data_IF_307414451865
#
_entry.id   IF_307414451865
#
_cell.length_a   1.000
_cell.length_b   1.000
_cell.length_c   1.000
_cell.angle_alpha   90.00
_cell.angle_beta   90.00
_cell.angle_gamma   90.00
#
_symmetry.space_group_name_H-M   'P 1'
#
loop_
_entity.id
_entity.type
_entity.pdbx_description
1 polymer ?
#
# COMPACT_ATOMS: atom_id res chain seq x y z
N UNK A 1 -19.19 -7.59 -17.25
CA UNK A 1 -17.69 -6.84 -17.00
C UNK A 1 -16.87 -8.25 -16.67
N UNK A 2 -15.87 -8.51 -17.59
CA UNK A 2 -14.79 -9.17 -17.52
C UNK A 2 -14.28 -9.31 -16.07
N UNK A 3 -14.02 -10.19 -15.18
CA UNK A 3 -13.26 -10.41 -14.02
C UNK A 3 -11.78 -9.42 -14.31
N UNK A 4 -11.42 -9.55 -15.31
CA UNK A 4 -10.17 -8.88 -15.49
C UNK A 4 -10.60 -7.34 -15.50
N UNK A 5 -11.44 -6.95 -16.65
CA UNK A 5 -11.23 -5.55 -16.33
C UNK A 5 -12.17 -4.88 -15.09
N UNK A 6 -12.53 -5.97 -13.74
CA UNK A 6 -12.88 -5.16 -12.62
C UNK A 6 -11.80 -4.81 -11.53
N UNK A 7 -10.70 -6.10 -11.62
CA UNK A 7 -9.54 -5.91 -11.24
C UNK A 7 -8.77 -4.68 -11.65
N UNK A 8 -8.57 -4.21 -12.94
CA UNK A 8 -8.11 -3.17 -13.59
C UNK A 8 -8.78 -1.96 -13.16
N UNK A 9 -9.81 -1.30 -13.39
CA UNK A 9 -10.43 -0.68 -12.42
C UNK A 9 -10.42 -0.34 -11.20
N UNK A 10 -10.60 -1.55 -10.55
CA UNK A 10 -10.27 -1.73 -9.06
C UNK A 10 -8.97 -0.86 -8.62
N UNK A 11 -7.92 -1.63 -9.12
CA UNK A 11 -6.45 -1.52 -9.10
C UNK A 11 -6.37 0.27 -9.64
N UNK A 12 -6.98 0.35 -10.71
CA UNK A 12 -6.66 2.03 -11.58
C UNK A 12 -7.66 3.39 -10.17
N UNK A 13 -8.39 3.24 -9.81
CA UNK A 13 -8.79 3.63 -8.54
C UNK A 13 -8.13 3.59 -7.67
N UNK A 14 -7.97 3.00 -7.05
CA UNK A 14 -7.37 2.96 -5.47
C UNK A 14 -5.67 3.86 -5.74
N UNK A 15 -5.13 3.55 -7.18
CA UNK A 15 -4.19 4.07 -7.26
C UNK A 15 -3.99 6.13 -7.80
N UNK A 16 -5.28 6.21 -7.85
CA UNK A 16 -5.83 7.77 -8.25
C UNK A 16 -6.01 8.21 -6.85
N UNK A 17 -6.96 7.34 -5.76
CA UNK A 17 -7.01 7.88 -4.90
C UNK A 17 -6.06 7.89 -3.64
N UNK A 18 -5.26 6.58 -3.53
CA UNK A 18 -3.90 6.79 -3.33
C UNK A 18 -2.97 8.27 -3.39
N UNK A 19 -2.56 8.28 -4.74
CA UNK A 19 -1.82 9.41 -5.53
C UNK A 19 -2.63 10.95 -4.61
N UNK A 20 -3.62 11.38 -4.51
CA UNK A 20 -4.52 12.11 -3.78
C UNK A 20 -4.41 12.23 -2.40
N UNK A 21 -4.29 11.32 -1.77
CA UNK A 21 -4.61 11.63 -0.21
C UNK A 21 -3.19 11.52 0.11
N UNK A 22 -1.90 11.08 -0.61
CA UNK A 22 -0.87 11.64 0.26
C UNK A 22 -0.40 12.88 -0.93
N UNK A 23 -0.88 13.71 -1.42
CA UNK A 23 -0.60 14.92 -2.43
C UNK A 23 0.39 14.64 -3.38
N UNK A 24 1.08 13.29 -4.05
CA UNK A 24 1.97 13.08 -4.25
C UNK A 24 1.07 13.10 -6.21
N UNK A 25 2.31 13.24 -7.01
CA UNK A 25 2.07 12.70 -8.65
C UNK A 25 2.07 10.95 -8.87
N UNK A 26 0.96 11.09 -9.58
CA UNK A 26 0.45 9.63 -10.04
C UNK A 26 1.72 8.91 -10.44
N UNK A 27 2.51 9.50 -11.18
CA UNK A 27 3.37 8.60 -11.68
C UNK A 27 4.67 8.12 -10.38
N UNK A 28 4.60 8.63 -9.35
CA UNK A 28 5.35 8.28 -8.04
C UNK A 28 4.61 7.16 -7.96
N UNK A 29 3.52 7.20 -7.13
CA UNK A 29 2.97 6.05 -6.65
C UNK A 29 2.60 5.00 -7.62
N UNK A 30 3.19 5.22 -9.06
CA UNK A 30 2.98 3.95 -10.20
C UNK A 30 4.48 3.54 -10.14
N UNK A 31 5.76 4.38 -9.74
CA UNK A 31 6.74 3.47 -9.52
C UNK A 31 6.95 2.74 -8.96
N UNK A 32 6.27 2.87 -7.82
CA UNK A 32 6.57 2.12 -6.71
C UNK A 32 5.16 0.74 -6.75
N UNK A 33 4.02 0.68 -7.51
CA UNK A 33 3.36 -0.06 -8.23
C UNK A 33 4.12 -1.14 -8.99
N UNK A 34 5.04 -0.82 -9.89
CA UNK A 34 6.30 -1.61 -10.45
C UNK A 34 6.87 -2.00 -10.22
N UNK A 35 7.20 -1.32 -9.33
CA UNK A 35 8.71 -1.82 -8.30
C UNK A 35 8.69 -3.11 -7.01
N UNK A 36 6.67 -3.61 -7.71
CA UNK A 36 6.54 -4.45 -6.39
C UNK A 36 7.13 -5.99 -7.12
N UNK A 37 7.84 -6.60 -6.49
CA UNK A 37 8.25 -8.65 -7.26
C UNK A 37 9.12 -8.59 -6.30
N UNK A 38 8.44 -10.33 -6.08
CA UNK A 38 9.09 -10.81 -5.20
C UNK A 38 10.08 -11.51 -4.70
N UNK A 39 11.33 -10.88 -5.46
CA UNK A 39 12.03 -10.81 -4.73
C UNK A 39 12.83 -9.92 -3.82
N UNK A 40 11.74 -8.55 -3.97
CA UNK A 40 12.06 -7.02 -3.59
C UNK A 40 10.71 -7.03 -2.14
N UNK A 41 9.60 -7.86 -1.96
CA UNK A 41 8.52 -7.24 -1.55
C UNK A 41 8.10 -8.80 -1.34
N UNK A 42 8.15 -9.31 0.19
CA UNK A 42 7.17 -10.62 0.10
C UNK A 42 5.85 -10.20 1.96
N UNK A 43 4.80 -11.00 0.64
CA UNK A 43 3.64 -11.35 1.77
C UNK A 43 4.08 -12.36 3.08
N UNK A 44 4.35 -11.75 4.09
CA UNK A 44 4.28 -12.58 5.75
C UNK A 44 3.05 -13.06 5.90
N UNK A 45 2.16 -11.92 6.04
CA UNK A 45 0.78 -11.81 6.79
C UNK A 45 -0.18 -11.44 5.84
N UNK A 46 -1.47 -11.80 5.81
CA UNK A 46 -2.66 -11.66 5.18
C UNK A 46 -3.69 -11.76 6.46
N UNK A 47 -3.99 -10.58 7.13
CA UNK A 47 -4.55 -10.26 8.41
C UNK A 47 -6.15 -10.16 7.36
N UNK A 48 -7.47 -11.59 8.14
CA UNK A 48 -8.73 -11.46 7.47
C UNK A 48 -9.25 -11.66 8.95
N UNK A 49 -10.98 -11.02 8.41
CA UNK A 49 -11.84 -11.21 9.28
C UNK A 49 -13.15 -10.99 8.48
N UNK A 50 -14.47 -11.95 9.18
CA UNK A 50 -15.68 -11.50 8.55
C UNK A 50 -15.39 -11.71 6.38
N UNK A 51 -14.74 -12.71 6.26
CA UNK A 51 -14.54 -12.70 4.17
C UNK A 51 -14.11 -11.02 3.99
N UNK A 52 -13.55 -10.41 4.96
CA UNK A 52 -12.73 -9.20 4.44
C UNK A 52 -11.39 -9.16 4.42
N UNK A 53 -10.41 -8.81 3.64
CA UNK A 53 -8.89 -8.50 4.29
C UNK A 53 -8.76 -7.28 4.88
N UNK A 54 -8.11 -7.57 6.39
CA UNK A 54 -8.16 -6.50 6.88
C UNK A 54 -6.77 -5.27 6.87
N UNK A 55 -6.16 -6.29 6.14
CA UNK A 55 -4.35 -5.89 5.96
C UNK A 55 -3.63 -6.72 5.64
N UNK A 56 -2.11 -6.41 5.82
CA UNK A 56 -1.26 -7.12 5.22
C UNK A 56 0.28 -6.72 6.12
N UNK A 57 0.69 -7.78 6.75
CA UNK A 57 2.40 -7.73 7.12
C UNK A 57 3.34 -7.95 5.77
N UNK A 58 4.34 -7.54 5.47
CA UNK A 58 5.08 -7.41 4.52
C UNK A 58 7.09 -7.28 4.98
N UNK A 59 7.38 -8.06 4.52
CA UNK A 59 9.03 -7.85 4.35
C UNK A 59 9.53 -7.24 3.00
N UNK A 60 9.75 -5.79 3.10
CA UNK A 60 10.47 -4.72 1.48
C UNK A 60 11.80 -4.94 1.46
N UNK A 61 12.56 -4.85 0.53
CA UNK A 61 13.97 -4.72 0.68
C UNK A 61 14.00 -3.35 0.39
N UNK A 62 15.25 -3.01 1.30
CA UNK A 62 15.82 -1.17 1.69
C UNK A 62 16.04 -0.94 -0.33
N UNK A 63 15.85 -0.28 -0.30
CA UNK A 63 16.13 0.39 -1.97
C UNK A 63 17.40 0.93 -1.92
N UNK A 64 18.21 1.25 -0.93
CA UNK A 64 19.44 1.64 -0.84
C UNK A 64 20.78 0.63 -0.60
N UNK A 65 20.30 -0.18 0.40
CA UNK A 65 20.88 -1.22 0.81
C UNK A 65 20.58 -3.06 0.31
N UNK A 66 21.11 -3.42 -0.64
CA UNK A 66 20.98 -5.27 -0.79
C UNK A 66 20.82 -6.17 0.28
N UNK A 67 19.90 -6.61 0.28
CA UNK A 67 19.85 -7.64 1.84
C UNK A 67 19.24 -7.38 2.55
N UNK A 68 19.02 -5.42 3.05
CA UNK A 68 18.52 -5.16 3.99
C UNK A 68 16.99 -5.16 3.71
N UNK A 69 16.52 -5.75 4.88
CA UNK A 69 14.51 -5.85 5.10
C UNK A 69 13.91 -4.90 5.69
N UNK A 70 13.32 -4.08 5.28
CA UNK A 70 12.25 -3.75 6.42
C UNK A 70 11.03 -4.47 6.49
N UNK A 71 10.22 -4.44 7.63
CA UNK A 71 9.03 -5.15 7.99
C UNK A 71 8.05 -3.65 8.35
N UNK A 72 6.99 -3.75 7.22
CA UNK A 72 6.03 -2.77 7.31
C UNK A 72 4.53 -3.99 7.47
N UNK A 73 3.36 -3.00 8.17
CA UNK A 73 2.53 -3.54 8.51
C UNK A 73 1.36 -2.66 8.15
N UNK A 74 -0.01 -2.95 7.64
CA UNK A 74 -1.18 -1.64 6.91
C UNK A 74 -2.18 -2.59 7.37
N UNK A 75 -2.84 -1.61 7.85
CA UNK A 75 -4.89 -2.14 7.82
C UNK A 75 -5.27 -0.60 8.46
N UNK A 76 -7.13 -0.71 8.27
CA UNK A 76 -7.82 0.31 8.79
C UNK A 76 -7.18 1.59 9.93
N UNK A 77 -6.73 0.68 10.58
CA UNK A 77 -6.22 1.28 12.19
C UNK A 77 -5.09 2.38 12.20
N UNK A 78 -4.13 2.01 11.05
CA UNK A 78 -2.52 2.61 10.92
C UNK A 78 -1.67 1.46 10.26
N UNK A 79 -0.72 2.26 10.22
CA UNK A 79 0.96 1.67 9.83
C UNK A 79 1.77 1.71 10.57
N UNK A 80 2.85 0.84 10.58
CA UNK A 80 3.76 0.32 10.76
C UNK A 80 4.98 0.20 10.06
N UNK A 81 6.12 0.86 10.18
CA UNK A 81 6.98 0.78 9.29
C UNK A 81 8.72 0.47 10.18
N UNK A 82 9.81 -0.58 9.98
CA UNK A 82 10.30 -0.44 10.92
C UNK A 82 12.02 0.19 9.89
N UNK A 83 11.88 0.66 8.67
CA UNK A 83 12.46 1.69 8.27
C UNK A 83 12.76 3.28 8.94
N UNK A 84 14.38 3.22 8.99
CA UNK A 84 14.58 4.54 9.74
C UNK A 84 14.75 5.70 8.26
N UNK A 85 13.65 5.56 7.51
CA UNK A 85 13.83 5.72 6.02
C UNK A 85 13.14 7.46 5.89
N UNK A 86 13.40 8.58 5.17
CA UNK A 86 12.67 9.49 4.58
C UNK A 86 10.89 9.12 4.42
N UNK A 87 10.53 9.96 5.32
CA UNK A 87 9.31 9.71 4.85
C UNK A 87 8.79 10.64 3.25
N UNK A 88 7.90 10.00 2.61
CA UNK A 88 6.78 11.16 1.13
C UNK A 88 6.35 12.09 2.07
N UNK A 89 6.57 13.28 1.75
CA UNK A 89 6.18 14.49 2.26
C UNK A 89 6.09 14.58 3.90
N UNK A 90 6.91 13.79 4.29
CA UNK A 90 6.77 13.74 6.40
C UNK A 90 5.85 12.67 6.69
N UNK A 91 4.83 12.15 5.44
CA UNK A 91 3.96 11.51 5.68
C UNK A 91 3.96 9.96 6.21
N UNK A 92 4.63 9.47 5.17
CA UNK A 92 4.80 7.83 5.25
C UNK A 92 6.10 7.47 4.11
N UNK A 93 6.90 6.13 4.70
CA UNK A 93 7.52 5.82 3.77
C UNK A 93 7.40 5.17 2.56
N UNK A 94 8.40 4.61 1.88
CA UNK A 94 8.07 4.13 0.64
C UNK A 94 7.28 2.44 0.78
N UNK A 95 7.67 2.11 1.78
CA UNK A 95 7.50 0.51 2.29
C UNK A 95 6.13 0.35 2.46
N UNK A 96 5.80 1.54 2.96
CA UNK A 96 3.99 1.76 3.44
C UNK A 96 3.32 1.89 2.28
N UNK A 97 3.82 2.78 1.58
CA UNK A 97 3.04 2.58 0.23
C UNK A 97 2.84 0.89 -0.58
N UNK A 98 3.90 0.89 -0.73
CA UNK A 98 4.13 -0.89 -1.64
C UNK A 98 3.33 -1.88 -0.62
N UNK A 99 3.06 -1.62 0.64
CA UNK A 99 2.11 -2.36 1.67
C UNK A 99 0.84 -2.42 1.22
N UNK A 100 0.48 -0.63 1.10
CA UNK A 100 -1.07 -0.69 0.86
C UNK A 100 -1.18 -0.80 -0.82
N UNK A 101 -0.29 -0.72 -1.32
CA UNK A 101 -0.50 -1.01 -2.50
C UNK A 101 -0.69 -2.18 -2.73
N UNK A 102 -0.01 -3.36 -2.15
CA UNK A 102 -0.46 -4.54 -1.49
C UNK A 102 -1.71 -5.25 -1.72
N UNK A 103 -2.10 -4.57 -0.57
CA UNK A 103 -2.97 -4.70 0.13
C UNK A 103 -4.66 -4.30 -0.79
N UNK A 104 -4.38 -3.41 -1.29
CA UNK A 104 -5.19 -3.57 -2.04
C UNK A 104 -5.58 -4.38 -3.35
N UNK A 105 -4.52 -5.04 -3.82
CA UNK A 105 -4.27 -6.26 -5.04
C UNK A 105 -4.74 -7.38 -4.34
N UNK A 106 -4.15 -7.86 -2.99
CA UNK A 106 -5.35 -9.00 -1.99
C UNK A 106 -6.58 -9.11 -2.05
N UNK A 107 -6.69 -7.52 -1.78
CA UNK A 107 -8.18 -7.53 -1.41
C UNK A 107 -9.01 -7.87 -2.72
N UNK A 108 -8.58 -7.07 -3.69
CA UNK A 108 -9.96 -7.40 -5.44
C UNK A 108 -9.80 -8.87 -5.68
N UNK A 109 -8.27 -9.11 -5.48
CA UNK A 109 -8.14 -10.87 -6.02
C UNK A 109 -9.04 -11.68 -5.13
N UNK A 110 -8.83 -11.45 -3.89
CA UNK A 110 -9.29 -12.73 -2.94
C UNK A 110 -10.83 -12.13 -2.96
N UNK A 111 -11.89 -10.85 -2.78
CA UNK A 111 -12.42 -10.65 -2.39
C UNK A 111 -13.13 -9.64 -3.59
N UNK A 112 -12.63 -9.38 -4.47
CA UNK A 112 -13.65 -8.70 -5.31
C UNK A 112 -13.62 -7.30 -5.00
N UNK A 113 -13.25 -6.56 -3.75
CA UNK A 113 -13.67 -5.63 -3.14
C UNK A 113 -12.21 -4.87 -2.72
N UNK A 114 -11.73 -3.69 -3.58
CA UNK A 114 -10.33 -2.88 -3.41
C UNK A 114 -10.69 -2.23 -1.80
N UNK A 115 -9.42 -1.99 -1.34
CA UNK A 115 -9.41 -0.78 -0.22
C UNK A 115 -10.22 0.53 -0.17
N UNK A 116 -10.97 0.96 0.49
CA UNK A 116 -11.54 2.59 0.36
C UNK A 116 -10.49 3.14 1.15
N UNK A 117 -9.38 4.26 -0.09
CA UNK A 117 -8.10 5.19 0.71
C UNK A 117 -9.08 5.84 1.62
N UNK A 118 -10.08 6.56 1.31
CA UNK A 118 -10.88 7.39 2.33
C UNK A 118 -11.51 6.64 3.64
N UNK A 119 -11.76 5.59 4.14
CA UNK A 119 -11.71 5.04 5.07
C UNK A 119 -10.11 5.27 5.74
N UNK A 120 -9.59 5.38 5.41
CA UNK A 120 -8.03 5.03 6.01
C UNK A 120 -7.60 6.57 7.08
N UNK A 121 -8.12 7.23 8.03
CA UNK A 121 -8.53 8.43 8.48
C UNK A 121 -6.95 8.68 8.63
N UNK A 122 -6.00 7.93 9.08
CA UNK A 122 -4.56 8.21 9.49
C UNK A 122 -3.70 8.29 8.65
N UNK A 123 -4.24 7.82 7.10
CA UNK A 123 -3.69 8.69 5.75
C UNK A 123 -3.86 10.12 5.63
N UNK A 124 -4.74 10.58 5.94
CA UNK A 124 -5.56 12.08 5.84
C UNK A 124 -5.04 12.88 7.22
N UNK A 125 -4.95 12.69 7.92
CA UNK A 125 -4.16 13.20 8.99
C UNK A 125 -2.98 13.62 9.32
N UNK A 126 -1.87 13.06 8.67
CA UNK A 126 -0.57 13.15 8.21
C UNK A 126 -0.48 14.83 7.40
N UNK A 127 -1.78 14.94 6.38
CA UNK A 127 -0.98 16.28 5.35
C UNK A 127 -1.55 16.99 5.75
N UNK A 128 -2.47 17.52 6.90
CA UNK A 128 -3.10 18.56 7.61
C UNK A 128 -1.99 19.45 8.01
N UNK A 129 -0.80 18.67 8.92
CA UNK A 129 -0.13 19.32 9.93
C UNK A 129 1.32 19.49 9.25
N UNK A 130 1.70 19.85 7.56
CA UNK A 130 2.61 20.40 6.99
C UNK A 130 3.05 22.03 6.33
#
# INVERSE_FOLDING_TARGET
>A
MGSAEALEEGARRFLLDLSGALGVRLSRVLDLYFSVEPRRARILEIVEEGGKVLGVRMAVESSSRKGVWHYVSVGPYGAKCTCEANMIKGLICRHIIIALITWNMVSLIKTGEGVDVGSLGWLKKQAAEG
#
